data_IF_253752597489
#
_entry.id   IF_253752597489
#
_cell.length_a   1.000
_cell.length_b   1.000
_cell.length_c   1.000
_cell.angle_alpha   90.00
_cell.angle_beta   90.00
_cell.angle_gamma   90.00
#
_symmetry.space_group_name_H-M   'P 1'
#
loop_
_entity.id
_entity.type
_entity.pdbx_description
1 polymer ?
#
# COMPACT_ATOMS: atom_id res chain seq x y z
N UNK A 1 -7.81 9.10 12.77
CA UNK A 1 -8.61 9.16 11.11
C UNK A 1 -9.52 9.81 11.66
N UNK A 2 -10.43 9.94 10.46
CA UNK A 2 -11.54 10.95 10.59
C UNK A 2 -12.73 10.01 10.93
N UNK A 3 -13.59 10.29 11.37
CA UNK A 3 -15.16 10.23 11.81
C UNK A 3 -15.88 9.51 10.59
N UNK A 4 -16.53 8.28 10.40
CA UNK A 4 -17.14 7.82 9.21
C UNK A 4 -18.83 7.69 10.19
N UNK A 5 -20.05 8.52 9.37
CA UNK A 5 -21.08 8.49 9.92
C UNK A 5 -22.19 7.74 8.44
N UNK A 6 -21.30 8.29 7.50
CA UNK A 6 -22.20 7.44 6.37
C UNK A 6 -21.39 7.29 4.89
N UNK A 7 -21.72 6.54 3.75
CA UNK A 7 -21.02 6.04 2.67
C UNK A 7 -20.75 7.32 1.98
N UNK A 8 -21.01 8.48 2.17
CA UNK A 8 -20.35 9.86 1.27
C UNK A 8 -19.53 10.20 2.32
N UNK A 9 -18.65 9.84 2.99
CA UNK A 9 -17.71 10.56 4.29
C UNK A 9 -16.54 9.70 3.41
N UNK A 10 -16.19 9.42 2.62
CA UNK A 10 -15.16 7.96 1.81
C UNK A 10 -15.38 7.73 0.68
N UNK A 11 -14.40 7.40 -0.04
CA UNK A 11 -14.38 6.75 -1.27
C UNK A 11 -13.49 5.68 -1.02
N UNK A 12 -13.52 4.86 -2.00
CA UNK A 12 -12.70 3.30 -2.54
C UNK A 12 -11.80 3.46 -3.52
N UNK A 13 -10.30 3.51 -3.05
CA UNK A 13 -9.54 4.05 -4.42
C UNK A 13 -8.42 2.68 -4.05
N UNK A 14 -8.01 2.49 -5.49
CA UNK A 14 -7.27 1.20 -5.85
C UNK A 14 -5.76 1.52 -6.35
N UNK A 15 -4.52 1.32 -5.58
CA UNK A 15 -3.12 1.49 -6.01
C UNK A 15 -3.10 1.51 -7.65
N UNK A 16 -2.81 2.49 -7.93
CA UNK A 16 -1.94 2.15 -9.53
C UNK A 16 -1.00 1.31 -9.35
N UNK A 17 -0.79 0.58 -10.37
CA UNK A 17 0.49 -0.41 -10.53
C UNK A 17 0.90 -0.38 -11.97
N UNK A 18 1.94 0.30 -11.98
CA UNK A 18 3.02 0.20 -13.50
C UNK A 18 3.47 -1.29 -13.46
N UNK A 19 3.34 -2.08 -14.57
CA UNK A 19 4.18 -3.57 -14.83
C UNK A 19 4.10 -4.03 -13.71
N UNK A 20 3.42 -4.10 -12.69
CA UNK A 20 2.99 -4.88 -11.88
C UNK A 20 3.20 -4.32 -10.38
N UNK A 21 3.96 -3.23 -10.51
CA UNK A 21 4.42 -2.78 -9.11
C UNK A 21 3.74 -0.75 -8.64
N UNK A 22 3.76 -1.48 -7.34
CA UNK A 22 2.97 -0.48 -6.42
C UNK A 22 3.71 0.83 -6.86
N UNK A 23 2.71 1.99 -7.17
CA UNK A 23 3.29 3.43 -7.60
C UNK A 23 3.07 3.91 -6.66
N UNK A 24 2.50 3.96 -5.35
CA UNK A 24 2.27 4.57 -4.55
C UNK A 24 1.27 5.76 -4.49
N UNK A 25 0.55 5.74 -5.88
CA UNK A 25 -0.48 6.21 -6.61
C UNK A 25 -1.68 5.88 -6.37
N UNK A 26 -2.84 6.61 -5.90
CA UNK A 26 -4.10 5.34 -5.66
C UNK A 26 -5.14 6.40 -6.79
N UNK A 27 -6.06 6.06 -6.91
CA UNK A 27 -7.08 6.45 -7.96
C UNK A 27 -8.95 5.84 -7.21
N UNK A 28 -9.45 6.90 -6.95
CA UNK A 28 -11.03 6.63 -6.41
C UNK A 28 -11.83 5.43 -7.47
N UNK A 29 -12.51 4.55 -7.43
CA UNK A 29 -13.09 3.74 -8.27
C UNK A 29 -14.62 4.20 -8.96
N UNK A 30 -15.04 4.29 -9.64
CA UNK A 30 -16.45 4.24 -10.41
C UNK A 30 -17.31 3.20 -9.42
N UNK A 31 -18.04 4.18 -8.45
CA UNK A 31 -19.22 3.42 -7.55
C UNK A 31 -20.18 2.68 -8.64
N UNK A 32 -20.60 2.96 -9.79
CA UNK A 32 -21.37 2.63 -10.94
C UNK A 32 -20.40 1.05 -11.83
N UNK A 33 -19.49 1.37 -12.18
CA UNK A 33 -18.32 0.58 -12.30
C UNK A 33 -18.54 -1.06 -12.06
N UNK A 34 -19.01 -1.96 -13.27
CA UNK A 34 -18.74 -3.65 -12.89
C UNK A 34 -17.36 -3.58 -12.69
N UNK A 35 -17.73 -4.81 -11.43
CA UNK A 35 -16.39 -5.28 -10.66
C UNK A 35 -15.51 -6.37 -11.72
N UNK A 36 -16.33 -7.08 -12.18
CA UNK A 36 -15.61 -7.78 -13.46
C UNK A 36 -14.21 -6.58 -14.66
N UNK A 37 -13.45 -7.00 -14.80
CA UNK A 37 -12.18 -6.04 -15.17
C UNK A 37 -11.43 -5.21 -14.75
N UNK A 38 -12.85 -4.40 -13.22
CA UNK A 38 -12.17 -3.08 -12.45
C UNK A 38 -10.98 -3.52 -11.41
N UNK A 39 -11.78 -4.55 -10.77
CA UNK A 39 -10.57 -5.59 -9.33
C UNK A 39 -10.70 -6.66 -9.78
N UNK A 40 -8.85 -7.43 -9.59
CA UNK A 40 -8.68 -8.55 -9.41
C UNK A 40 -9.06 -9.33 -7.73
N UNK A 41 -9.37 -10.46 -8.33
CA UNK A 41 -9.41 -11.18 -6.73
C UNK A 41 -8.74 -11.01 -5.66
N UNK A 42 -9.19 -10.40 -4.32
CA UNK A 42 -8.14 -10.23 -3.12
C UNK A 42 -7.08 -9.02 -3.66
N UNK A 43 -7.40 -7.80 -4.74
CA UNK A 43 -6.94 -6.65 -4.46
C UNK A 43 -7.18 -6.06 -3.01
N UNK A 44 -5.76 -5.16 -2.64
CA UNK A 44 -5.95 -4.47 -1.85
C UNK A 44 -6.72 -2.95 -2.05
N UNK A 45 -8.01 -2.70 -1.58
CA UNK A 45 -8.59 -1.32 -1.82
C UNK A 45 -7.75 -0.63 -0.45
N UNK A 46 -7.73 0.57 -0.64
CA UNK A 46 -7.64 2.08 0.21
C UNK A 46 -8.96 2.87 0.58
N UNK A 47 -8.90 3.39 1.79
CA UNK A 47 -10.09 4.01 2.29
C UNK A 47 -9.42 5.37 2.25
N UNK A 48 -10.51 6.06 1.31
CA UNK A 48 -9.81 7.41 1.38
C UNK A 48 -11.26 8.87 1.45
N UNK A 49 -11.01 8.98 2.80
CA UNK A 49 -11.73 10.05 3.56
C UNK A 49 -11.88 11.32 2.93
N UNK A 50 -13.07 11.94 3.46
CA UNK A 50 -13.55 13.31 2.71
C UNK A 50 -13.34 14.23 4.04
N UNK A 51 -12.92 15.37 3.63
CA UNK A 51 -13.18 16.79 4.47
C UNK A 51 -14.66 16.69 4.80
N UNK A 52 -15.24 16.91 6.07
CA UNK A 52 -16.30 16.88 6.77
C UNK A 52 -16.82 18.63 6.25
N UNK A 53 -15.78 19.60 6.12
CA UNK A 53 -16.19 20.59 5.94
C UNK A 53 -16.12 21.13 4.71
N UNK A 54 -15.52 20.61 3.63
CA UNK A 54 -14.73 21.21 2.32
C UNK A 54 -15.32 20.05 1.17
N UNK A 55 -15.72 18.72 1.96
CA UNK A 55 -16.52 17.38 0.76
C UNK A 55 -14.74 16.73 0.26
N UNK A 56 -14.29 17.63 0.39
CA UNK A 56 -12.46 17.38 -0.38
C UNK A 56 -12.25 16.17 -0.29
N UNK A 57 -11.29 15.18 -0.85
CA UNK A 57 -11.02 14.16 -0.78
C UNK A 57 -9.47 14.55 -0.18
N UNK A 58 -9.47 13.58 1.15
CA UNK A 58 -8.06 14.09 1.78
C UNK A 58 -6.61 12.81 1.06
N UNK A 59 -5.89 13.04 1.88
CA UNK A 59 -4.39 12.44 1.10
C UNK A 59 -4.69 10.46 2.26
N UNK A 60 -4.54 9.75 1.25
CA UNK A 60 -4.45 8.65 2.03
C UNK A 60 -3.56 8.35 2.59
N UNK A 61 -3.64 7.52 3.77
CA UNK A 61 -2.40 7.08 4.37
C UNK A 61 -3.32 5.43 4.79
N UNK A 62 -2.12 4.54 4.74
CA UNK A 62 -2.36 3.68 4.72
C UNK A 62 -0.71 2.83 6.21
N UNK A 63 -1.89 2.01 7.12
CA UNK A 63 -1.61 1.94 8.14
C UNK A 63 -1.54 0.45 7.59
N UNK A 64 -0.46 -0.36 7.96
CA UNK A 64 -0.35 -1.45 7.94
C UNK A 64 -0.18 -2.08 8.90
N UNK A 65 -0.53 -2.36 10.34
CA UNK A 65 -0.48 -3.22 11.51
C UNK A 65 0.84 -4.11 11.44
N UNK A 66 1.57 -3.53 12.55
CA UNK A 66 3.04 -4.26 12.81
C UNK A 66 2.36 -5.62 12.70
N UNK A 67 2.96 -6.49 12.04
CA UNK A 67 2.60 -7.99 11.84
C UNK A 67 3.60 -8.64 12.40
N UNK A 68 4.42 -7.80 13.09
CA UNK A 68 5.22 -8.52 14.49
C UNK A 68 5.91 -7.67 15.49
N UNK A 69 5.56 -7.82 16.52
CA UNK A 69 6.52 -7.26 17.49
C UNK A 69 7.22 -8.26 17.85
N UNK A 70 8.47 -8.18 17.22
CA UNK A 70 9.07 -9.37 17.61
C UNK A 70 10.79 -8.34 17.37
N UNK A 71 11.24 -8.55 18.73
CA UNK A 71 12.48 -8.21 19.07
C UNK A 71 14.08 -8.71 18.33
N UNK A 72 14.09 -8.24 17.26
CA UNK A 72 15.48 -8.32 16.91
C UNK A 72 16.02 -7.15 16.33
N UNK A 73 17.16 -7.39 17.23
CA UNK A 73 17.86 -5.68 16.61
C UNK A 73 18.05 -5.71 15.42
N UNK A 74 19.10 -4.87 14.53
CA UNK A 74 19.62 -4.82 13.78
C UNK A 74 20.75 -5.03 13.88
N UNK A 75 21.27 -6.66 13.95
CA UNK A 75 22.63 -7.29 13.51
C UNK A 75 23.30 -6.36 12.87
N UNK A 76 24.06 -5.66 13.06
CA UNK A 76 25.39 -4.79 11.69
C UNK A 76 26.31 -6.18 11.51
N UNK A 77 26.16 -6.48 10.19
CA UNK A 77 27.61 -7.34 9.77
C UNK A 77 27.62 -6.63 7.93
N UNK A 78 28.25 -5.40 8.43
CA UNK A 78 29.07 -5.18 6.69
C UNK A 78 29.46 -6.53 6.31
N UNK A 79 29.79 -7.31 5.71
CA UNK A 79 30.64 -8.20 5.07
C UNK A 79 30.70 -7.92 3.94
N UNK A 80 31.50 -7.21 2.61
CA UNK A 80 31.81 -7.03 1.74
C UNK A 80 32.53 -8.64 1.17
N UNK A 81 31.80 -10.07 0.81
CA UNK A 81 32.85 -10.88 0.43
C UNK A 81 33.67 -10.85 -1.12
N UNK A 82 34.42 -10.54 -0.66
CA UNK A 82 35.85 -11.07 -2.37
C UNK A 82 35.81 -11.97 -2.78
N UNK A 83 35.72 -12.16 -4.05
CA UNK A 83 36.06 -13.11 -4.66
C UNK A 83 37.90 -13.82 -4.92
N UNK A 84 38.11 -15.04 -4.21
CA UNK A 84 39.33 -15.48 -3.95
C UNK A 84 39.20 -16.96 -4.64
N UNK A 85 39.69 -17.18 -6.09
CA UNK A 85 40.15 -18.40 -6.76
C UNK A 85 40.57 -19.06 -6.07
N UNK A 86 39.94 -20.79 -5.56
CA UNK A 86 40.48 -21.60 -5.08
C UNK A 86 42.20 -21.99 -5.85
N UNK A 87 42.94 -22.65 -4.97
CA UNK A 87 44.65 -23.19 -5.59
C UNK A 87 43.77 -24.91 -6.14
N UNK A 88 44.76 -25.09 -6.90
CA UNK A 88 44.46 -26.58 -7.87
C UNK A 88 45.02 -27.86 -6.63
N UNK A 89 44.95 -29.26 -6.72
CA UNK A 89 45.42 -29.92 -6.50
C UNK A 89 46.91 -30.53 -6.67
#
# INVERSE_FOLDING_TARGET
>A
LPEVASTNDFELSRALKEKGRLTGKYEPLNENAAIKGLLMNWDTLAVQYKDPETGNLLPIEIRVPSQYDDEEEPSASATQKGKRKAPPA
#
